data_IF_746641565628
#
_entry.id   IF_746641565628
#
_cell.length_a   1.000
_cell.length_b   1.000
_cell.length_c   1.000
_cell.angle_alpha   90.00
_cell.angle_beta   90.00
_cell.angle_gamma   90.00
#
_symmetry.space_group_name_H-M   'P 1'
#
loop_
_entity.id
_entity.type
_entity.pdbx_description
1 polymer ?
#
# COMPACT_ATOMS: atom_id res chain seq x y z
N UNK A 1 11.81 -8.08 -27.69
CA UNK A 1 12.15 -7.78 -26.68
C UNK A 1 12.26 -5.93 -26.83
N UNK A 2 11.44 -5.02 -26.25
CA UNK A 2 11.41 -3.69 -26.55
C UNK A 2 12.11 -3.27 -25.28
N UNK A 3 13.44 -2.82 -25.77
CA UNK A 3 14.50 -1.70 -24.34
C UNK A 3 13.87 -0.67 -23.69
N UNK A 4 13.08 -0.77 -23.98
CA UNK A 4 12.19 0.96 -23.49
C UNK A 4 11.04 0.98 -21.66
N UNK A 5 11.37 -0.93 -21.60
CA UNK A 5 10.62 -0.88 -20.75
C UNK A 5 11.49 -0.88 -19.29
N UNK A 6 11.03 -0.02 -18.52
CA UNK A 6 12.02 0.53 -17.28
C UNK A 6 11.09 -0.15 -15.47
N UNK A 7 11.65 -0.90 -14.75
CA UNK A 7 11.38 -0.96 -13.33
C UNK A 7 11.79 -0.08 -12.45
N UNK A 8 11.23 0.91 -11.82
CA UNK A 8 11.75 1.63 -11.02
C UNK A 8 11.51 1.12 -9.40
N UNK A 9 12.57 0.73 -8.70
CA UNK A 9 12.94 0.14 -7.13
C UNK A 9 12.94 0.63 -6.29
N UNK A 10 11.71 0.09 -5.79
CA UNK A 10 10.86 1.48 -4.63
C UNK A 10 11.22 0.84 -3.55
N UNK A 11 11.69 -0.70 -3.37
CA UNK A 11 12.17 -1.72 -2.00
C UNK A 11 13.34 -1.33 -1.63
N UNK A 12 14.21 -0.74 -1.94
CA UNK A 12 15.79 -0.45 -1.06
C UNK A 12 15.71 0.17 0.37
N UNK A 13 14.15 0.22 0.78
CA UNK A 13 14.07 0.80 2.28
C UNK A 13 14.23 -0.30 3.47
N UNK A 14 14.33 0.21 4.28
CA UNK A 14 14.81 -0.67 5.56
C UNK A 14 13.60 -1.85 5.63
N UNK A 15 12.03 -1.75 5.27
CA UNK A 15 11.29 -2.93 5.25
C UNK A 15 10.96 -3.37 3.57
N UNK A 16 11.92 -3.31 2.94
CA UNK A 16 11.96 -3.79 1.36
C UNK A 16 10.64 -3.48 0.68
N UNK A 17 9.62 -2.07 1.00
CA UNK A 17 8.73 -1.71 0.42
C UNK A 17 8.73 -0.20 0.37
N UNK A 18 7.92 0.00 -1.02
CA UNK A 18 7.86 1.25 -1.68
C UNK A 18 6.99 2.48 -0.30
N UNK A 19 6.51 1.96 0.28
CA UNK A 19 6.11 1.98 1.57
C UNK A 19 6.46 3.19 3.03
N UNK A 20 7.80 2.39 2.54
CA UNK A 20 8.50 3.63 3.28
C UNK A 20 9.33 4.75 2.89
N UNK A 21 9.52 4.86 1.81
CA UNK A 21 8.93 6.67 1.40
C UNK A 21 7.89 7.02 2.12
N UNK A 22 6.83 7.26 2.37
CA UNK A 22 5.72 7.70 2.72
C UNK A 22 6.06 7.34 4.25
N UNK A 23 5.89 6.32 4.69
CA UNK A 23 6.01 6.05 6.60
C UNK A 23 7.39 6.67 6.72
N UNK A 24 8.46 6.48 6.69
CA UNK A 24 9.51 7.39 6.94
C UNK A 24 9.66 8.73 6.97
N UNK A 25 8.66 9.74 6.66
CA UNK A 25 8.65 10.70 6.49
C UNK A 25 7.08 11.46 7.10
N UNK A 26 6.40 10.38 7.30
CA UNK A 26 5.03 10.73 7.86
C UNK A 26 5.27 10.49 9.57
N UNK A 27 6.05 9.41 9.88
CA UNK A 27 6.38 9.48 11.14
C UNK A 27 7.22 10.76 11.76
N UNK A 28 8.26 11.00 11.01
CA UNK A 28 8.88 12.38 11.41
C UNK A 28 8.49 13.59 11.79
N UNK A 29 7.13 13.88 10.45
CA UNK A 29 6.04 14.50 10.40
C UNK A 29 5.74 14.88 11.24
N UNK A 30 5.10 14.21 11.69
CA UNK A 30 4.11 13.82 12.94
C UNK A 30 5.02 13.64 14.11
N UNK A 31 5.96 13.38 14.45
CA UNK A 31 6.53 13.80 15.53
C UNK A 31 6.92 15.56 16.03
N UNK A 32 7.06 15.71 15.23
CA UNK A 32 7.82 17.03 14.92
C UNK A 32 6.45 18.15 14.90
N UNK A 33 5.38 17.62 14.65
CA UNK A 33 4.11 18.87 14.59
C UNK A 33 3.57 17.88 16.05
N UNK A 34 3.24 17.60 16.58
CA UNK A 34 3.01 16.32 18.02
C UNK A 34 4.14 17.72 19.04
N UNK A 35 5.42 17.58 18.85
CA UNK A 35 6.10 17.88 19.82
C UNK A 35 5.73 19.54 19.87
N UNK A 36 5.58 20.05 18.61
CA UNK A 36 5.49 21.86 18.73
C UNK A 36 3.68 21.77 19.24
N UNK A 37 2.85 21.22 19.42
CA UNK A 37 1.96 20.69 20.11
C UNK A 37 1.89 20.88 21.77
N UNK A 38 3.06 20.13 21.83
CA UNK A 38 2.92 19.23 23.39
C UNK A 38 2.21 18.21 23.76
N UNK A 39 2.18 17.52 22.42
CA UNK A 39 0.81 16.58 22.36
C UNK A 39 1.23 15.28 22.12
N UNK A 40 0.78 13.96 22.35
CA UNK A 40 0.93 12.39 22.21
C UNK A 40 -0.24 12.04 21.28
N UNK A 41 0.20 11.17 20.66
CA UNK A 41 -1.25 10.26 19.71
C UNK A 41 -1.03 8.89 19.79
N UNK A 42 -1.44 8.24 19.96
CA UNK A 42 -1.38 6.43 19.74
C UNK A 42 -2.02 6.13 18.60
N UNK A 43 -0.99 5.51 18.11
CA UNK A 43 -1.07 4.75 16.38
C UNK A 43 -1.66 3.35 16.24
N UNK A 44 -2.87 2.92 16.24
CA UNK A 44 -3.63 1.68 15.73
C UNK A 44 -3.42 1.47 14.69
N UNK A 45 -3.09 -0.13 14.26
CA UNK A 45 -3.49 -0.19 12.96
C UNK A 45 -3.50 -1.72 12.55
N UNK A 46 -4.25 -2.65 11.87
CA UNK A 46 -4.16 -3.65 11.14
C UNK A 46 -3.42 -3.80 9.98
N UNK A 47 -2.04 -4.72 9.87
CA UNK A 47 -1.73 -5.25 8.59
C UNK A 47 -2.01 -6.83 8.27
N UNK A 48 -1.50 -7.01 6.94
CA UNK A 48 -1.12 -7.97 6.26
C UNK A 48 0.39 -8.43 6.43
N UNK A 49 1.29 -7.62 6.52
CA UNK A 49 2.73 -7.22 6.75
C UNK A 49 3.41 -6.10 6.39
N UNK A 50 3.36 -5.59 5.25
CA UNK A 50 4.23 -4.58 4.86
C UNK A 50 3.96 -3.09 5.29
N UNK A 51 2.29 -2.94 5.33
CA UNK A 51 2.00 -1.83 6.09
C UNK A 51 2.51 -1.69 7.11
N UNK A 52 2.33 -2.42 8.11
CA UNK A 52 2.97 -2.93 9.73
C UNK A 52 4.41 -2.80 9.77
N UNK A 53 4.81 -2.96 8.60
CA UNK A 53 6.28 -2.63 9.30
C UNK A 53 6.86 -1.56 8.68
N UNK A 54 6.48 -1.01 7.82
CA UNK A 54 7.16 0.64 7.41
C UNK A 54 6.44 1.49 8.24
N UNK A 55 5.26 1.28 8.69
CA UNK A 55 4.75 2.09 10.02
C UNK A 55 5.34 2.11 11.49
N UNK A 56 6.11 0.67 11.80
CA UNK A 56 7.02 0.69 13.01
C UNK A 56 8.30 1.26 12.31
N UNK A 57 8.67 1.54 11.28
CA UNK A 57 9.99 1.44 10.88
C UNK A 57 9.90 3.42 11.11
N UNK A 58 8.92 3.53 10.51
CA UNK A 58 8.85 5.25 10.52
C UNK A 58 8.37 5.97 11.66
N UNK A 59 8.31 5.40 12.89
CA UNK A 59 7.65 5.21 13.78
C UNK A 59 8.66 5.06 15.12
N UNK A 60 9.79 4.24 14.77
CA UNK A 60 10.72 3.56 16.28
C UNK A 60 11.51 4.68 16.50
N UNK A 61 11.76 5.57 16.04
CA UNK A 61 12.36 7.01 16.51
C UNK A 61 11.60 8.44 16.85
N UNK A 62 10.09 8.12 17.37
CA UNK A 62 9.35 9.11 17.70
C UNK A 62 8.87 9.23 18.80
N UNK A 63 9.28 10.70 19.85
CA UNK A 63 9.23 10.77 21.06
C UNK A 63 7.56 10.73 21.49
N UNK A 64 6.40 11.02 20.46
CA UNK A 64 5.66 11.74 20.66
C UNK A 64 4.41 10.50 20.78
N UNK A 65 5.21 9.40 19.84
CA UNK A 65 4.36 8.32 19.26
C UNK A 65 4.03 7.05 19.54
N UNK A 66 2.86 6.14 20.37
CA UNK A 66 3.27 5.29 21.05
C UNK A 66 2.36 4.19 19.71
N UNK A 67 2.77 3.27 19.21
CA UNK A 67 2.04 2.51 18.04
C UNK A 67 2.16 0.75 18.27
N UNK A 68 0.68 0.45 18.18
CA UNK A 68 0.64 -1.19 18.22
C UNK A 68 -0.32 -1.35 16.72
N UNK A 69 0.78 -2.44 16.29
CA UNK A 69 0.16 -3.32 15.12
C UNK A 69 -0.14 -4.41 15.39
N UNK A 70 -1.81 -4.94 14.59
CA UNK A 70 -2.26 -5.65 14.89
C UNK A 70 -1.57 -6.86 13.06
N UNK A 71 -1.76 -8.09 14.15
CA UNK A 71 -1.67 -9.15 12.57
C UNK A 71 -2.48 -10.35 13.40
N UNK A 72 -2.55 -10.99 12.39
CA UNK A 72 -3.09 -12.36 12.42
C UNK A 72 -2.24 -13.43 12.72
N UNK A 73 -2.74 -13.65 14.14
CA UNK A 73 -1.25 -14.94 14.59
C UNK A 73 -0.81 -16.05 13.46
N UNK A 74 0.00 -16.51 13.05
CA UNK A 74 0.83 -17.10 12.54
C UNK A 74 0.00 -17.25 10.77
N UNK A 75 -0.39 -15.72 10.68
CA UNK A 75 -0.51 -15.99 8.89
C UNK A 75 -0.15 -14.85 8.26
N UNK A 76 1.24 -14.45 8.48
CA UNK A 76 2.13 -13.37 7.77
C UNK A 76 3.28 -14.29 7.40
N UNK A 77 4.14 -13.57 6.22
CA UNK A 77 5.29 -14.19 6.25
C UNK A 77 5.87 -14.00 7.00
N UNK A 78 7.19 -14.91 7.25
CA UNK A 78 7.99 -15.24 8.36
C UNK A 78 9.01 -13.89 7.98
N UNK A 79 9.59 -13.25 7.40
CA UNK A 79 10.41 -12.09 6.71
C UNK A 79 9.07 -10.88 7.33
N UNK A 80 7.88 -10.80 6.44
CA UNK A 80 6.70 -9.98 7.23
C UNK A 80 7.18 -9.93 8.67
N UNK A 81 6.82 -10.58 9.22
CA UNK A 81 6.58 -10.98 11.07
C UNK A 81 7.73 -10.61 11.57
N UNK A 82 8.95 -10.79 10.99
CA UNK A 82 10.25 -10.82 11.43
C UNK A 82 10.66 -8.80 11.41
N UNK A 83 10.23 -8.78 10.55
CA UNK A 83 10.32 -6.83 10.02
C UNK A 83 9.42 -6.52 11.04
N UNK A 84 8.66 -6.51 11.55
CA UNK A 84 7.75 -5.76 12.65
C UNK A 84 8.48 -6.04 13.88
N UNK A 85 8.73 -7.52 14.48
CA UNK A 85 8.40 -7.93 15.58
C UNK A 85 10.00 -8.28 16.34
N UNK A 86 10.82 -7.98 15.56
CA UNK A 86 12.48 -7.38 15.64
C UNK A 86 12.96 -5.92 16.00
N UNK A 87 11.93 -4.91 15.61
CA UNK A 87 11.79 -3.53 15.62
C UNK A 87 11.60 -3.56 17.43
N UNK A 88 12.73 -3.14 18.37
CA UNK A 88 12.87 -3.02 19.69
C UNK A 88 12.81 -1.77 20.06
N UNK A 89 11.73 -1.23 20.83
CA UNK A 89 11.45 0.01 21.24
C UNK A 89 10.53 -0.29 22.20
N UNK A 90 10.44 1.27 23.28
CA UNK A 90 9.60 1.50 24.63
C UNK A 90 7.88 1.76 23.66
N UNK A 91 8.22 2.59 22.80
CA UNK A 91 6.86 2.96 22.20
C UNK A 91 6.15 2.24 20.84
N UNK A 92 6.97 0.72 21.02
CA UNK A 92 6.25 -0.11 19.39
C UNK A 92 5.77 -1.39 20.30
N UNK A 93 4.47 -1.75 20.25
CA UNK A 93 3.87 -2.74 20.40
C UNK A 93 3.03 -3.87 19.16
N UNK A 94 3.92 -4.88 18.89
CA UNK A 94 3.15 -6.15 18.12
C UNK A 94 2.03 -6.96 19.01
N UNK A 95 1.02 -7.14 18.24
CA UNK A 95 0.11 -7.80 18.76
C UNK A 95 -0.50 -8.78 17.68
N UNK A 96 0.00 -10.06 17.77
CA UNK A 96 -1.01 -11.48 17.31
C UNK A 96 -2.37 -11.44 17.93
N UNK A 97 -3.06 -11.21 16.84
CA UNK A 97 -4.39 -11.71 17.19
C UNK A 97 -5.02 -13.26 16.39
N UNK A 98 -5.08 -13.91 17.64
CA UNK A 98 -5.90 -15.11 17.33
C UNK A 98 -6.96 -14.98 16.47
N UNK A 99 -6.80 -14.77 15.07
CA UNK A 99 -8.15 -14.56 14.32
C UNK A 99 -7.75 -14.25 12.74
N UNK A 100 -8.29 -13.74 11.84
CA UNK A 100 -7.99 -13.55 11.16
C UNK A 100 -7.46 -12.07 10.45
N UNK A 101 -7.25 -11.22 9.70
CA UNK A 101 -6.98 -10.01 9.01
C UNK A 101 -8.31 -9.29 9.55
N UNK A 102 -9.48 -10.11 8.89
CA UNK A 102 -10.67 -8.65 9.31
C UNK A 102 -10.91 -8.68 10.57
N UNK A 103 -10.47 -9.53 11.54
CA UNK A 103 -11.20 -9.61 13.15
C UNK A 103 -10.23 -8.24 13.66
N UNK A 104 -8.80 -8.33 12.70
CA UNK A 104 -7.75 -7.13 13.25
C UNK A 104 -8.25 -5.68 12.90
N UNK A 105 -8.58 -5.80 11.36
CA UNK A 105 -9.44 -4.08 11.02
C UNK A 105 -10.82 -3.88 11.86
N UNK A 106 -11.29 -4.90 11.98
CA UNK A 106 -12.85 -4.41 12.89
C UNK A 106 -12.33 -4.37 13.71
N UNK A 107 -11.65 -4.69 15.18
CA UNK A 107 -10.79 -4.14 16.53
C UNK A 107 -10.47 -2.74 16.23
N UNK A 108 -9.53 -2.62 15.23
CA UNK A 108 -9.15 -1.10 15.10
C UNK A 108 -11.05 -0.29 14.44
N UNK A 109 -11.15 -0.25 13.47
CA UNK A 109 -12.45 0.22 13.85
C UNK A 109 -13.34 0.62 14.67
N UNK A 110 -13.51 -0.51 15.66
CA UNK A 110 -14.37 -0.45 16.70
C UNK A 110 -13.69 0.64 17.67
N UNK A 111 -12.38 0.85 17.93
CA UNK A 111 -11.36 1.52 19.03
C UNK A 111 -11.35 2.94 17.61
N UNK A 112 -11.49 3.14 16.65
CA UNK A 112 -11.26 4.33 16.51
C UNK A 112 -13.29 4.91 16.39
N UNK A 113 -13.72 4.41 16.51
CA UNK A 113 -15.31 4.67 16.99
C UNK A 113 -15.86 5.17 18.37
N UNK A 114 -14.79 4.36 19.44
CA UNK A 114 -14.67 4.93 21.01
C UNK A 114 -13.80 4.25 21.13
N UNK A 115 -12.83 5.83 21.52
CA UNK A 115 -11.87 6.31 21.83
C UNK A 115 -11.84 6.47 23.57
N UNK A 116 -12.77 5.98 24.18
CA UNK A 116 -13.08 6.45 25.64
C UNK A 116 -11.99 5.78 26.37
N UNK A 117 -11.47 4.27 26.20
CA UNK A 117 -10.76 3.84 27.23
C UNK A 117 -8.70 4.53 26.65
N UNK A 118 -8.87 5.51 26.16
CA UNK A 118 -7.35 6.15 26.41
C UNK A 118 -7.95 7.16 27.24
N UNK A 119 -8.68 7.79 27.48
CA UNK A 119 -8.59 8.59 28.43
C UNK A 119 -8.19 10.10 28.31
N UNK A 120 -8.52 10.45 26.97
CA UNK A 120 -8.12 11.53 26.44
C UNK A 120 -7.01 11.69 25.31
N UNK A 121 -6.18 10.63 25.26
CA UNK A 121 -5.38 9.99 24.00
C UNK A 121 -6.10 10.50 22.79
N UNK A 122 -5.56 10.47 21.46
CA UNK A 122 -6.41 10.10 20.61
C UNK A 122 -5.80 9.84 19.67
N UNK A 123 -6.64 8.72 19.01
CA UNK A 123 -6.02 7.30 17.87
C UNK A 123 -5.97 8.03 16.81
N UNK A 124 -4.76 7.42 16.40
CA UNK A 124 -4.34 8.37 14.75
C UNK A 124 -4.35 6.99 14.05
N UNK A 125 -4.65 7.11 12.59
CA UNK A 125 -4.31 5.78 11.54
C UNK A 125 -2.99 6.36 10.95
N UNK A 126 -2.40 5.22 10.40
CA UNK A 126 -1.20 5.17 9.22
C UNK A 126 -1.83 4.72 7.84
N UNK A 127 -2.65 4.34 7.77
CA UNK A 127 -3.47 3.75 6.63
C UNK A 127 -3.00 4.33 5.31
N UNK A 128 -3.60 3.78 4.38
CA UNK A 128 -3.28 4.02 2.81
C UNK A 128 -3.99 5.34 2.54
N UNK A 129 -5.10 5.89 3.30
CA UNK A 129 -5.59 7.44 3.17
C UNK A 129 -5.49 8.38 3.89
N UNK A 130 -4.75 7.94 4.05
CA UNK A 130 -3.64 9.47 4.78
C UNK A 130 -2.65 10.13 3.80
N UNK A 131 -3.71 11.86 3.64
CA UNK A 131 -3.16 12.14 2.61
C UNK A 131 -1.37 12.71 2.37
N UNK A 132 -0.53 12.60 4.01
CA UNK A 132 1.31 12.82 3.51
C UNK A 132 1.77 11.74 3.65
N UNK A 133 0.85 10.32 3.02
CA UNK A 133 1.80 9.23 2.55
C UNK A 133 1.42 9.85 0.86
N UNK A 134 0.49 10.03 0.46
CA UNK A 134 0.15 10.02 -1.14
C UNK A 134 1.06 11.09 -1.55
N UNK A 135 1.30 12.18 -0.74
CA UNK A 135 2.02 13.23 -1.28
C UNK A 135 3.91 13.05 -1.25
N UNK A 136 3.64 12.34 -0.50
CA UNK A 136 5.46 11.67 -0.32
C UNK A 136 5.54 10.66 -1.71
N UNK A 137 4.75 10.13 -2.00
CA UNK A 137 4.66 9.09 -3.01
C UNK A 137 4.82 10.23 -4.66
N UNK A 138 4.21 11.23 -4.65
CA UNK A 138 4.56 11.96 -5.83
C UNK A 138 6.23 12.29 -6.09
N UNK A 139 7.05 12.28 -4.98
CA UNK A 139 8.21 12.58 -5.45
C UNK A 139 9.34 11.65 -6.49
N UNK A 140 8.63 10.18 -6.03
CA UNK A 140 9.15 9.54 -7.26
C UNK A 140 8.55 9.49 -8.79
N UNK A 141 7.45 10.17 -9.05
CA UNK A 141 7.12 9.69 -10.44
C UNK A 141 7.78 11.18 -10.56
N UNK A 142 8.14 12.13 -10.35
CA UNK A 142 9.05 13.35 -10.40
C UNK A 142 10.60 12.56 -10.90
N UNK A 143 11.10 11.87 -10.13
CA UNK A 143 12.46 11.49 -10.33
C UNK A 143 12.43 10.44 -11.34
N UNK A 144 11.52 9.70 -11.52
CA UNK A 144 11.27 8.67 -12.37
C UNK A 144 11.61 9.59 -14.02
N UNK A 145 10.63 10.46 -14.12
CA UNK A 145 10.35 11.08 -15.11
C UNK A 145 11.75 11.98 -15.42
N UNK A 146 12.16 12.84 -14.59
CA UNK A 146 13.19 13.41 -14.89
C UNK A 146 14.45 12.52 -15.23
N UNK A 147 14.83 11.45 -14.72
CA UNK A 147 15.54 10.50 -15.25
C UNK A 147 15.43 9.96 -16.66
N UNK A 148 14.46 10.01 -16.80
CA UNK A 148 14.00 9.52 -18.40
C UNK A 148 13.96 10.87 -19.27
N UNK A 149 14.26 12.29 -19.05
CA UNK A 149 14.38 13.25 -20.14
C UNK A 149 13.11 14.36 -20.22
N UNK A 150 11.80 13.95 -18.61
CA UNK A 150 11.20 15.23 -18.74
C UNK A 150 11.92 16.25 -18.06
N UNK A 151 10.98 17.50 -18.09
CA UNK A 151 9.96 17.72 -18.83
C UNK A 151 9.49 17.53 -20.33
N UNK A 152 10.88 17.76 -20.86
CA UNK A 152 10.85 17.69 -22.69
C UNK A 152 10.09 16.22 -23.25
N UNK A 153 9.90 15.38 -22.11
CA UNK A 153 9.55 13.69 -22.78
C UNK A 153 8.50 13.30 -22.03
N UNK A 154 7.64 13.28 -23.02
CA UNK A 154 6.45 12.25 -21.96
C UNK A 154 6.58 10.50 -21.37
N UNK A 155 6.36 10.64 -20.17
CA UNK A 155 6.55 8.90 -19.06
C UNK A 155 4.95 8.62 -19.54
N UNK A 156 5.05 7.14 -19.30
CA UNK A 156 4.32 6.54 -18.99
C UNK A 156 4.36 6.17 -17.54
N UNK A 157 3.44 5.19 -16.66
CA UNK A 157 3.74 4.32 -15.69
C UNK A 157 2.41 3.18 -15.64
N UNK A 158 3.38 2.23 -15.22
CA UNK A 158 2.14 0.84 -14.52
C UNK A 158 2.53 0.84 -13.23
N UNK A 159 1.28 0.78 -12.55
CA UNK A 159 1.32 0.92 -11.13
C UNK A 159 0.65 -0.13 -10.68
N UNK A 160 1.19 -1.54 -9.74
CA UNK A 160 0.48 -2.22 -9.09
C UNK A 160 -0.56 -1.30 -7.94
N UNK A 161 -1.67 -2.11 -8.71
CA UNK A 161 -2.97 -1.14 -7.54
C UNK A 161 -3.80 -2.14 -6.99
N UNK A 162 -3.84 -1.39 -5.29
CA UNK A 162 -4.82 -2.15 -4.85
C UNK A 162 -5.83 -0.65 -4.11
N UNK A 163 -5.26 0.04 -3.43
CA UNK A 163 -6.08 1.32 -2.79
C UNK A 163 -6.03 2.52 -3.67
N UNK A 164 -5.58 2.67 -4.84
CA UNK A 164 -5.46 3.94 -5.42
C UNK A 164 -4.54 4.58 -4.78
N UNK A 165 -4.06 4.69 -3.81
CA UNK A 165 -2.91 5.60 -2.98
C UNK A 165 -1.43 6.08 -4.25
N UNK A 166 -1.08 5.06 -4.38
CA UNK A 166 0.11 5.16 -5.38
C UNK A 166 -0.41 5.84 -6.67
N UNK A 167 -0.59 5.27 -7.24
CA UNK A 167 -1.40 5.41 -8.74
C UNK A 167 -1.89 7.30 -8.67
N UNK A 168 -2.88 7.23 -8.19
CA UNK A 168 -3.16 9.19 -7.69
C UNK A 168 -2.08 9.61 -7.52
N UNK A 169 -0.89 9.39 -6.54
CA UNK A 169 0.53 10.01 -6.72
C UNK A 169 0.45 10.30 -8.18
N UNK A 170 0.49 9.51 -9.37
CA UNK A 170 1.33 9.82 -10.68
C UNK A 170 0.53 10.78 -11.16
N UNK A 171 -1.03 10.66 -10.87
CA UNK A 171 -2.40 11.41 -11.30
C UNK A 171 -1.96 12.88 -11.00
N UNK A 172 -1.70 13.47 -9.31
CA UNK A 172 -1.48 14.31 -9.03
C UNK A 172 0.19 15.01 -9.43
N UNK A 173 1.01 14.49 -9.73
CA UNK A 173 2.69 14.71 -10.39
C UNK A 173 1.82 15.28 -11.89
N UNK A 174 0.79 14.84 -12.48
CA UNK A 174 0.79 14.86 -13.84
C UNK A 174 -0.49 16.62 -13.59
N UNK A 175 -1.02 16.72 -12.85
CA UNK A 175 -1.70 17.99 -12.24
C UNK A 175 -0.91 18.99 -11.90
N UNK A 176 0.22 18.73 -11.36
CA UNK A 176 1.33 19.48 -11.24
C UNK A 176 2.34 20.19 -12.64
N UNK A 177 2.16 19.11 -13.23
CA UNK A 177 2.60 19.77 -14.41
C UNK A 177 3.81 18.28 -14.97
N UNK A 178 3.91 17.43 -14.75
CA UNK A 178 4.25 16.04 -15.34
C UNK A 178 4.07 15.66 -16.81
N UNK A 179 4.25 15.78 -17.42
CA UNK A 179 4.28 15.14 -18.78
C UNK A 179 4.16 13.66 -18.98
N UNK A 180 3.02 13.30 -18.07
CA UNK A 180 2.53 11.69 -17.94
C UNK A 180 1.40 11.19 -19.00
N UNK A 181 1.79 10.46 -19.96
CA UNK A 181 0.69 10.56 -21.01
C UNK A 181 -0.46 8.80 -20.94
N UNK A 182 0.20 8.79 -20.18
CA UNK A 182 -0.78 7.39 -19.44
C UNK A 182 -0.07 6.94 -17.59
N UNK A 183 -1.46 6.68 -17.41
CA UNK A 183 -1.13 5.71 -15.98
C UNK A 183 -1.64 4.98 -16.07
N UNK A 184 -1.41 3.07 -15.78
CA UNK A 184 -1.75 1.82 -15.90
C UNK A 184 -2.03 1.05 -14.60
N UNK A 185 -3.71 0.98 -14.23
CA UNK A 185 -3.93 0.38 -13.02
C UNK A 185 -3.30 -1.04 -13.21
N UNK A 186 -3.17 -1.04 -12.72
CA UNK A 186 -2.66 -3.38 -12.68
C UNK A 186 -3.00 -3.63 -11.34
N UNK A 187 -4.05 -4.54 -11.54
CA UNK A 187 -4.74 -5.22 -10.36
C UNK A 187 -4.57 -6.93 -10.33
N UNK A 188 -4.54 -7.64 -9.19
CA UNK A 188 -4.50 -9.21 -9.37
C UNK A 188 -6.03 -9.37 -9.55
N UNK A 189 -6.69 -10.65 -9.35
CA UNK A 189 -7.89 -11.24 -9.29
C UNK A 189 -9.00 -10.61 -9.24
N UNK A 190 -8.73 -9.48 -8.09
CA UNK A 190 -9.04 -8.49 -7.03
C UNK A 190 -9.64 -7.07 -7.71
N UNK A 191 -10.17 -7.13 -8.82
CA UNK A 191 -10.68 -6.61 -9.82
C UNK A 191 -11.28 -5.05 -9.87
N UNK A 192 -11.65 -4.75 -8.65
CA UNK A 192 -12.68 -3.73 -8.68
C UNK A 192 -12.41 -2.75 -9.54
N UNK A 193 -11.23 -2.32 -9.79
CA UNK A 193 -10.48 -0.59 -10.45
C UNK A 193 -10.28 -1.36 -11.92
N UNK A 194 -10.75 -2.38 -12.13
CA UNK A 194 -9.93 -2.63 -13.52
C UNK A 194 -11.80 -2.48 -14.30
N UNK A 195 -12.26 -3.00 -13.43
CA UNK A 195 -14.21 -3.15 -13.98
C UNK A 195 -14.47 -1.82 -14.12
N UNK A 196 -14.07 -1.08 -13.23
CA UNK A 196 -14.22 0.08 -13.47
C UNK A 196 -14.28 1.24 -14.74
N UNK A 197 -12.36 0.71 -14.97
CA UNK A 197 -11.58 1.35 -15.85
C UNK A 197 -12.01 0.65 -17.24
N UNK A 198 -12.58 -0.58 -17.09
CA UNK A 198 -12.63 -1.41 -18.62
C UNK A 198 -14.27 -1.18 -18.74
N UNK A 199 -15.20 -1.05 -17.74
CA UNK A 199 -16.64 -1.01 -18.38
C UNK A 199 -17.55 -0.27 -17.31
N UNK A 200 -16.89 0.92 -16.62
CA UNK A 200 -17.89 2.05 -15.88
C UNK A 200 -18.42 1.54 -14.43
N UNK A 201 -18.23 0.05 -14.40
CA UNK A 201 -18.72 -0.73 -13.77
C UNK A 201 -18.05 -0.85 -11.90
N UNK A 202 -18.28 0.13 -10.99
CA UNK A 202 -17.32 -0.12 -9.44
C UNK A 202 -18.60 -0.88 -8.65
N UNK A 203 -18.16 -2.51 -8.96
CA UNK A 203 -18.76 -2.89 -7.69
C UNK A 203 -18.51 -3.68 -7.04
N UNK A 204 -18.60 -4.14 -5.72
CA UNK A 204 -17.90 -5.26 -5.17
C UNK A 204 -18.30 -6.74 -5.48
N UNK A 205 -17.03 -7.46 -5.16
CA UNK A 205 -17.16 -8.93 -5.75
C UNK A 205 -16.70 -9.85 -4.50
N UNK A 206 -16.35 -11.10 -4.54
CA UNK A 206 -15.68 -12.20 -3.45
C UNK A 206 -14.21 -11.25 -3.70
N UNK A 207 -13.76 -11.44 -2.11
CA UNK A 207 -12.50 -11.25 -2.39
C UNK A 207 -11.72 -12.32 -2.05
N UNK A 208 -10.92 -12.62 -3.25
CA UNK A 208 -10.01 -13.98 -3.11
C UNK A 208 -8.69 -13.75 -2.69
N UNK A 209 -8.11 -14.36 -2.03
CA UNK A 209 -6.52 -14.53 -1.52
C UNK A 209 -5.57 -14.99 -2.83
N UNK A 210 -4.41 -14.24 -3.52
CA UNK A 210 -3.77 -14.07 -4.32
C UNK A 210 -2.30 -14.22 -4.15
N UNK A 211 -1.14 -14.27 -4.81
CA UNK A 211 -0.03 -14.78 -4.57
C UNK A 211 0.39 -13.04 -4.40
N UNK A 212 -0.02 -12.00 -4.28
CA UNK A 212 0.04 -10.43 -4.40
C UNK A 212 -0.80 -9.81 -3.48
N UNK A 213 -0.40 -10.56 -1.63
CA UNK A 213 -2.11 -9.94 -1.10
C UNK A 213 -1.78 -8.57 -0.64
N UNK A 214 -1.14 -7.78 -0.99
CA UNK A 214 -1.17 -6.31 -0.32
C UNK A 214 -2.04 -5.63 -1.53
N UNK A 215 -2.41 -6.08 -2.80
CA UNK A 215 -3.68 -5.89 -3.93
C UNK A 215 -4.63 -6.71 -3.72
N UNK A 216 -4.77 -7.69 -2.18
CA UNK A 216 -6.10 -8.17 -2.54
C UNK A 216 -7.17 -6.90 -1.58
N UNK A 217 -7.58 -6.16 -2.37
CA UNK A 217 -8.33 -5.26 -1.90
C UNK A 217 -9.80 -5.27 -3.16
N UNK A 218 -11.27 -5.16 -2.59
CA UNK A 218 -12.32 -4.98 -3.08
C UNK A 218 -13.01 -3.89 -2.81
N UNK A 219 -12.41 -2.94 -1.83
CA UNK A 219 -13.00 -1.99 -1.91
C UNK A 219 -11.27 -0.46 -2.11
N UNK A 220 -11.55 -0.22 -2.57
CA UNK A 220 -10.24 0.91 -3.32
C UNK A 220 -10.48 2.47 -2.06
N UNK A 221 -9.75 2.48 -1.65
CA UNK A 221 -9.62 3.57 -0.15
C UNK A 221 -9.66 5.07 -0.92
N UNK A 222 -8.74 4.92 -1.91
CA UNK A 222 -8.22 6.51 -2.49
C UNK A 222 -8.87 6.61 -3.70
N UNK A 223 -9.43 5.69 -4.16
CA UNK A 223 -10.51 6.06 -5.54
C UNK A 223 -11.43 7.08 -5.60
N UNK A 224 -11.78 7.25 -4.43
CA UNK A 224 -12.69 8.65 -4.02
C UNK A 224 -12.62 9.47 -4.71
N UNK A 225 -11.27 9.91 -4.14
CA UNK A 225 -10.41 11.27 -4.86
C UNK A 225 -10.24 11.34 -6.54
N UNK A 226 -10.15 10.34 -7.27
CA UNK A 226 -10.22 10.32 -8.36
C UNK A 226 -11.65 11.27 -8.69
N UNK A 227 -12.53 10.37 -7.99
CA UNK A 227 -13.67 10.69 -8.64
C UNK A 227 -14.21 12.16 -8.18
N UNK A 228 -13.60 12.30 -6.62
CA UNK A 228 -13.98 13.64 -6.40
C UNK A 228 -13.59 15.19 -7.37
N UNK A 229 -12.60 14.68 -8.30
CA UNK A 229 -12.15 15.75 -9.12
C UNK A 229 -12.42 15.91 -10.28
N UNK A 230 -13.25 14.14 -10.65
CA UNK A 230 -14.21 14.45 -12.35
C UNK A 230 -15.31 15.05 -11.71
N UNK A 231 -15.69 14.86 -10.52
CA UNK A 231 -17.34 15.37 -10.05
C UNK A 231 -17.00 17.17 -9.84
N UNK A 232 -15.64 17.56 -10.70
CA UNK A 232 -15.44 19.02 -10.48
C UNK A 232 -15.51 19.56 -8.85
N UNK A 233 -15.02 18.56 -8.00
CA UNK A 233 -14.81 18.50 -6.38
C UNK A 233 -16.73 18.82 -5.92
N UNK A 234 -17.29 18.02 -6.40
CA UNK A 234 -18.70 18.25 -5.62
C UNK A 234 -18.60 17.44 -4.55
N UNK A 235 -18.65 17.78 -3.07
CA UNK A 235 -18.46 16.49 -2.40
C UNK A 235 -20.10 16.13 -2.18
N UNK A 236 -20.70 17.06 -2.30
CA UNK A 236 -22.48 15.94 -2.38
C UNK A 236 -22.62 15.13 -3.19
N UNK A 237 -22.08 15.34 -4.56
CA UNK A 237 -22.10 13.76 -5.48
C UNK A 237 -21.66 13.16 -5.47
N UNK A 238 -20.14 13.05 -4.88
CA UNK A 238 -19.32 11.75 -3.96
C UNK A 238 -20.27 11.20 -2.84
N UNK A 239 -20.66 11.87 -1.79
CA UNK A 239 -21.15 11.41 -1.21
C UNK A 239 -22.65 10.65 -1.61
N UNK A 240 -23.75 10.82 -2.47
CA UNK A 240 -24.47 10.25 -2.85
C UNK A 240 -24.23 9.12 -3.39
N UNK A 241 -22.99 9.14 -4.61
CA UNK A 241 -22.55 7.82 -5.07
C UNK A 241 -21.55 7.27 -3.86
N UNK A 242 -20.90 7.45 -2.54
CA UNK A 242 -20.52 6.59 -1.53
C UNK A 242 -22.10 5.85 -0.38
N UNK A 243 -23.36 6.57 -1.23
CA UNK A 243 -24.53 6.22 -0.36
C UNK A 243 -25.31 4.99 -0.77
N UNK A 244 -24.60 5.12 -2.41
CA UNK A 244 -25.22 4.21 -3.26
C UNK A 244 -24.48 2.71 -2.97
N UNK A 245 -23.23 2.96 -3.02
CA UNK A 245 -22.01 1.90 -3.09
C UNK A 245 -22.55 1.51 -2.03
N UNK A 246 -22.20 1.91 -0.21
CA UNK A 246 -23.62 1.41 0.43
C UNK A 246 -24.51 0.12 0.51
N UNK A 247 -25.56 0.76 -0.17
CA UNK A 247 -26.85 0.06 -0.29
C UNK A 247 -26.79 -0.81 -1.14
N UNK A 248 -26.20 -0.74 -2.71
CA UNK A 248 -26.31 -1.51 -3.32
C UNK A 248 -24.93 -2.36 -3.69
N UNK A 249 -23.82 -2.24 -3.31
CA UNK A 249 -22.58 -2.91 -3.19
C UNK A 249 -22.06 -1.93 -4.73
N UNK A 250 -22.55 -1.33 -5.47
CA UNK A 250 -21.75 -0.71 -7.02
C UNK A 250 -22.77 0.56 -7.22
N UNK A 251 -22.06 0.89 -8.11
CA UNK A 251 -22.44 2.31 -8.61
C UNK A 251 -21.58 2.56 -10.04
N UNK A 252 -22.10 3.39 -10.93
CA UNK A 252 -22.06 3.67 -12.13
C UNK A 252 -21.80 5.54 -12.14
N UNK A 253 -20.48 5.77 -13.09
CA UNK A 253 -21.14 7.16 -13.45
C UNK A 253 -21.30 7.98 -14.85
N UNK A 254 -21.34 8.74 -15.07
CA UNK A 254 -21.99 9.51 -16.13
C UNK A 254 -20.96 9.18 -16.99
N UNK A 255 -20.97 9.17 -18.63
CA UNK A 255 -20.33 8.52 -19.16
C UNK A 255 -19.43 9.37 -19.84
N UNK A 256 -19.55 10.58 -20.03
CA UNK A 256 -18.67 11.68 -20.05
C UNK A 256 -17.04 11.64 -18.54
N UNK A 257 -17.71 11.72 -17.91
CA UNK A 257 -17.26 11.16 -16.61
C UNK A 257 -16.04 10.18 -16.58
N UNK A 258 -16.64 9.13 -17.01
CA UNK A 258 -15.97 7.99 -17.59
C UNK A 258 -14.61 7.86 -18.51
N UNK A 259 -15.01 8.59 -19.73
CA UNK A 259 -14.48 9.23 -20.90
C UNK A 259 -13.51 10.05 -20.50
N UNK A 260 -13.86 10.83 -19.64
CA UNK A 260 -12.26 11.49 -19.45
C UNK A 260 -11.08 10.99 -18.44
N UNK A 261 -11.85 10.00 -17.48
CA UNK A 261 -10.49 9.20 -16.40
C UNK A 261 -9.90 8.11 -18.09
N UNK A 262 -10.43 8.24 -18.46
CA UNK A 262 -9.97 7.38 -19.88
C UNK A 262 -9.20 7.59 -20.67
N UNK A 263 -8.78 9.28 -20.97
CA UNK A 263 -7.74 9.90 -21.82
C UNK A 263 -6.89 9.31 -20.88
N UNK A 264 -6.51 9.07 -19.60
CA UNK A 264 -5.43 9.18 -19.03
C UNK A 264 -5.44 7.76 -18.43
N UNK A 265 -5.85 6.96 -17.92
CA UNK A 265 -5.93 5.90 -17.00
C UNK A 265 -6.78 4.75 -18.56
N UNK A 266 -5.62 3.55 -18.22
CA UNK A 266 -5.69 2.12 -18.65
C UNK A 266 -5.63 1.00 -17.85
N UNK A 267 -6.08 -0.03 -17.84
CA UNK A 267 -5.98 -0.83 -16.66
C UNK A 267 -6.21 -2.43 -17.29
N UNK A 268 -5.56 -3.29 -16.48
CA UNK A 268 -5.54 -4.83 -16.29
C UNK A 268 -5.63 -5.66 -15.47
N UNK A 269 -6.04 -6.35 -15.20
CA UNK A 269 -6.69 -7.49 -14.16
C UNK A 269 -5.60 -8.89 -14.49
N UNK A 270 -4.44 -9.35 -13.87
CA UNK A 270 -3.97 -10.41 -13.87
C UNK A 270 -4.00 -11.38 -13.16
N UNK A 271 -4.17 -12.49 -13.42
CA UNK A 271 -4.37 -14.09 -12.92
C UNK A 271 -2.68 -14.33 -11.86
N UNK A 272 -2.92 -15.09 -10.54
CA UNK A 272 -1.58 -15.87 -10.88
C UNK A 272 -1.14 -16.23 -11.17
N UNK A 273 -1.43 -17.06 -12.38
CA UNK A 273 -0.91 -17.76 -13.28
C UNK A 273 -0.05 -16.90 -14.19
N UNK A 274 -0.74 -15.83 -14.93
CA UNK A 274 -0.29 -14.98 -15.80
C UNK A 274 0.55 -14.25 -14.72
N UNK A 275 1.10 -14.17 -13.42
CA UNK A 275 1.77 -13.39 -12.48
C UNK A 275 3.07 -14.09 -12.42
N UNK A 276 3.02 -15.73 -12.20
CA UNK A 276 4.09 -16.58 -11.95
C UNK A 276 4.88 -16.91 -13.82
N UNK A 277 3.97 -16.91 -14.90
CA UNK A 277 4.68 -16.21 -15.83
C UNK A 277 5.26 -15.54 -16.04
N UNK A 278 4.81 -14.09 -15.64
CA UNK A 278 5.59 -12.82 -16.09
C UNK A 278 6.71 -12.84 -14.93
N UNK A 279 7.03 -13.59 -14.08
CA UNK A 279 8.03 -13.93 -13.12
C UNK A 279 9.43 -14.67 -13.52
N UNK A 280 8.60 -15.49 -14.33
CA UNK A 280 9.58 -16.93 -15.32
C UNK A 280 10.02 -16.32 -16.26
N UNK A 281 9.60 -15.28 -17.12
CA UNK A 281 9.83 -14.66 -18.85
C UNK A 281 10.88 -13.75 -18.47
N UNK A 282 10.80 -12.76 -16.73
CA UNK A 282 11.45 -11.52 -16.82
C UNK A 282 12.56 -11.97 -16.57
N UNK A 283 12.83 -12.64 -15.45
CA UNK A 283 14.25 -13.64 -15.06
C UNK A 283 14.61 -14.57 -16.16
N UNK A 284 14.47 -15.14 -17.10
CA UNK A 284 15.08 -16.21 -18.06
C UNK A 284 15.62 -15.12 -18.94
N UNK A 285 14.80 -13.63 -19.17
CA UNK A 285 15.23 -12.91 -20.54
C UNK A 285 16.46 -11.80 -19.98
N UNK A 286 16.13 -11.54 -18.57
CA UNK A 286 17.23 -10.47 -17.86
C UNK A 286 17.80 -10.74 -16.64
N UNK A 287 17.77 -11.71 -15.75
CA UNK A 287 18.34 -12.60 -14.45
C UNK A 287 17.46 -11.67 -13.54
N UNK A 288 16.43 -10.62 -13.32
CA UNK A 288 16.02 -9.91 -12.47
C UNK A 288 14.60 -10.75 -12.16
N UNK A 289 15.05 -10.78 -10.62
CA UNK A 289 13.41 -11.52 -10.08
C UNK A 289 12.60 -10.54 -10.07
N UNK A 290 11.60 -10.93 -10.58
CA UNK A 290 10.16 -9.75 -10.00
C UNK A 290 9.76 -10.09 -8.68
N UNK A 291 8.84 -9.32 -7.49
CA UNK A 291 7.85 -9.65 -6.83
C UNK A 291 6.76 -10.09 -7.48
N UNK A 292 5.66 -10.49 -7.10
CA UNK A 292 3.98 -10.82 -7.56
C UNK A 292 3.54 -9.67 -7.73
N UNK A 293 3.45 -8.39 -7.28
CA UNK A 293 2.92 -7.23 -7.39
C UNK A 293 3.80 -6.72 -8.66
N UNK A 294 4.91 -6.50 -8.65
CA UNK A 294 5.66 -5.48 -9.76
C UNK A 294 5.83 -6.43 -10.88
N UNK A 295 5.56 -8.00 -10.95
CA UNK A 295 4.98 -8.32 -12.03
C UNK A 295 3.52 -8.51 -12.90
N UNK A 296 3.01 -8.34 -11.81
CA UNK A 296 1.75 -7.65 -12.39
C UNK A 296 1.44 -6.21 -13.12
N UNK A 297 2.42 -5.03 -12.86
CA UNK A 297 2.59 -3.98 -13.46
C UNK A 297 3.52 -4.48 -14.65
N UNK A 298 4.34 -5.34 -14.23
CA UNK A 298 5.36 -5.45 -15.81
C UNK A 298 4.11 -5.73 -16.78
N UNK A 299 3.39 -6.79 -16.59
CA UNK A 299 2.16 -7.33 -17.24
C UNK A 299 1.15 -6.42 -17.83
N UNK A 300 0.83 -5.84 -17.54
CA UNK A 300 -0.16 -4.65 -17.57
C UNK A 300 0.80 -3.23 -18.57
N UNK A 301 2.22 -2.98 -18.19
CA UNK A 301 2.59 -2.04 -19.19
C UNK A 301 2.95 -2.89 -19.88
N UNK A 302 2.84 -3.74 -20.54
CA UNK A 302 3.41 -4.37 -21.85
C UNK A 302 1.82 -4.79 -22.84
N UNK A 303 1.24 -4.83 -22.29
CA UNK A 303 -0.51 -5.25 -23.05
C UNK A 303 -1.08 -4.16 -23.03
N UNK A 304 -1.18 -2.96 -21.93
CA UNK A 304 -1.57 -2.11 -21.80
C UNK A 304 -0.60 -0.56 -22.89
N UNK A 305 0.32 -0.70 -23.13
CA UNK A 305 0.95 0.67 -23.51
C UNK A 305 -0.01 0.68 -24.94
N UNK A 306 0.00 2.25 -24.63
CA UNK A 306 -0.61 2.61 -26.15
C UNK A 306 0.53 3.74 -27.06
N UNK A 307 1.32 3.23 -26.44
CA UNK A 307 2.94 3.79 -27.45
C UNK A 307 4.29 3.52 -27.27
N UNK A 308 4.87 2.63 -28.24
CA UNK A 308 6.29 2.73 -28.20
C UNK A 308 7.23 3.14 -28.10
N UNK A 309 6.83 4.48 -28.39
CA UNK A 309 7.90 5.52 -28.36
C UNK A 309 7.83 6.46 -27.40
N UNK A 310 6.99 6.06 -26.13
CA UNK A 310 7.09 6.72 -24.70
C UNK A 310 7.39 5.64 -24.00
N UNK A 311 8.67 6.14 -23.19
CA UNK A 311 9.21 5.44 -22.41
C UNK A 311 7.89 4.94 -21.02
N UNK A 312 7.70 3.57 -20.78
CA UNK A 312 7.25 2.62 -19.32
C UNK A 312 7.62 2.69 -18.74
N UNK A 313 7.65 3.06 -17.46
CA UNK A 313 8.38 2.97 -16.00
C UNK A 313 7.08 1.87 -14.82
N UNK A 314 7.27 1.19 -14.64
CA UNK A 314 6.34 0.14 -13.84
C UNK A 314 7.16 0.24 -12.63
N UNK A 315 6.55 0.39 -11.48
CA UNK A 315 7.14 0.23 -10.24
C UNK A 315 7.10 -0.80 -9.53
N UNK A 316 8.12 -0.91 -8.95
CA UNK A 316 8.61 -2.17 -8.51
C UNK A 316 8.45 -1.90 -6.86
N UNK A 317 7.65 -2.23 -6.34
CA UNK A 317 6.65 -2.12 -5.28
C UNK A 317 7.24 -3.01 -4.27
N UNK A 318 8.07 -3.81 -4.06
CA UNK A 318 8.19 -4.94 -3.12
C UNK A 318 9.54 -5.73 -3.54
N UNK A 319 10.34 -6.17 -2.47
CA UNK A 319 11.39 -6.97 -2.89
C UNK A 319 10.92 -8.37 -2.77
N UNK A 320 11.17 -9.17 -4.11
CA UNK A 320 11.06 -10.69 -3.93
C UNK A 320 11.50 -11.53 -2.96
N UNK A 321 12.20 -11.34 -1.84
CA UNK A 321 12.59 -11.76 -0.51
C UNK A 321 11.11 -12.36 0.25
N UNK A 322 9.91 -11.22 -0.10
CA UNK A 322 8.99 -11.10 0.97
C UNK A 322 7.82 -12.17 0.88
N UNK A 323 7.73 -12.63 -0.79
CA UNK A 323 7.20 -13.35 -1.48
C UNK A 323 7.90 -14.94 -1.79
N UNK A 324 7.98 -15.54 -1.28
CA UNK A 324 8.64 -16.79 -1.45
C UNK A 324 7.35 -18.10 -2.12
N UNK A 325 6.36 -17.99 -1.99
CA UNK A 325 5.25 -18.63 -2.62
C UNK A 325 5.15 -19.05 -4.08
N UNK A 326 5.55 -17.08 -4.19
CA UNK A 326 5.31 -16.82 -5.70
C UNK A 326 6.04 -16.94 -6.60
N UNK A 327 7.67 -17.06 -5.84
CA UNK A 327 8.84 -17.90 -6.54
C UNK A 327 8.92 -18.86 -7.12
N UNK A 328 8.41 -19.64 -6.04
CA UNK A 328 8.31 -21.12 -5.80
C UNK A 328 7.10 -21.43 -6.71
N UNK A 329 6.31 -21.17 -7.37
CA UNK A 329 5.07 -21.47 -7.64
C UNK A 329 5.52 -20.55 -9.41
N UNK A 330 6.42 -19.78 -9.63
CA UNK A 330 6.88 -19.64 -11.02
C UNK A 330 7.97 -20.68 -11.43
N UNK A 331 8.27 -21.87 -10.75
CA UNK A 331 9.29 -22.59 -10.66
C UNK A 331 10.83 -21.38 -10.99
N UNK A 332 10.78 -20.58 -10.67
CA UNK A 332 12.43 -20.14 -10.64
C UNK A 332 13.44 -20.50 -10.27
N UNK A 333 14.17 -21.48 -10.12
CA UNK A 333 14.83 -22.29 -8.71
C UNK A 333 16.21 -21.62 -8.70
N UNK A 334 15.54 -20.01 -7.76
CA UNK A 334 16.31 -18.98 -7.03
C UNK A 334 15.62 -18.83 -5.43
N UNK A 335 15.96 -18.80 -4.54
CA UNK A 335 15.59 -18.12 -3.08
C UNK A 335 16.53 -16.66 -2.98
N UNK A 336 15.79 -15.64 -2.92
CA UNK A 336 16.25 -14.17 -3.09
C UNK A 336 16.74 -14.27 -1.61
N UNK A 337 17.87 -13.77 -1.59
CA UNK A 337 18.79 -13.83 -0.62
C UNK A 337 18.40 -12.17 0.35
N UNK A 338 18.52 -12.09 1.48
CA UNK A 338 18.03 -10.65 2.55
C UNK A 338 18.84 -9.94 1.58
N UNK A 339 18.75 -8.64 1.84
CA UNK A 339 20.16 -7.60 1.37
C UNK A 339 20.91 -7.90 2.78
N UNK A 340 22.31 -7.25 2.94
CA UNK A 340 23.20 -7.05 3.58
C UNK A 340 23.02 -6.31 5.03
N UNK A 341 22.25 -5.54 4.46
CA UNK A 341 21.41 -4.50 5.97
C UNK A 341 20.67 -5.50 6.82
N UNK A 342 20.26 -6.45 6.18
CA UNK A 342 18.85 -7.29 6.97
C UNK A 342 19.32 -8.66 7.16
N UNK A 343 20.71 -9.16 7.26
CA UNK A 343 21.36 -10.60 6.57
C UNK A 343 21.01 -11.08 8.45
N UNK A 344 21.20 -10.66 9.33
CA UNK A 344 20.66 -11.02 10.75
C UNK A 344 19.42 -11.41 11.16
N UNK A 345 18.58 -10.97 10.04
CA UNK A 345 16.88 -10.85 10.85
C UNK A 345 16.18 -11.72 11.22
N UNK A 346 16.78 -13.47 10.91
CA UNK A 346 16.42 -14.41 11.45
C UNK A 346 17.37 -14.36 13.00
N UNK A 347 18.20 -13.89 13.13
CA UNK A 347 18.90 -14.09 13.95
C UNK A 347 18.06 -13.45 15.21
N UNK A 348 17.89 -12.06 15.06
CA UNK A 348 17.13 -10.90 15.98
C UNK A 348 16.49 -11.71 16.82
N UNK A 349 16.07 -11.14 18.17
CA UNK A 349 15.16 -11.23 19.30
C UNK A 349 13.83 -10.86 18.56
N UNK A 350 12.58 -11.24 19.03
CA UNK A 350 11.31 -11.13 18.40
C UNK A 350 10.70 -10.49 19.80
N UNK A 351 9.69 -9.50 19.54
CA UNK A 351 8.95 -9.18 20.29
C UNK A 351 7.58 -9.00 20.21
N UNK A 352 6.48 -10.05 20.39
CA UNK A 352 4.97 -9.45 20.29
C UNK A 352 4.11 -9.74 21.24
N UNK A 353 3.24 -9.48 21.58
CA UNK A 353 2.16 -10.22 22.21
C UNK A 353 1.04 -10.77 21.51
N UNK A 354 0.63 -12.22 21.74
CA UNK A 354 -0.22 -13.00 21.23
C UNK A 354 -1.94 -12.75 22.13
N UNK A 355 -2.67 -12.07 21.53
CA UNK A 355 -4.42 -11.70 22.16
C UNK A 355 -4.87 -12.42 21.71
N UNK A 356 -6.08 -12.72 22.43
CA UNK A 356 -7.21 -13.43 22.13
C UNK A 356 -8.44 -12.60 21.34
N UNK A 357 -8.74 -12.93 20.17
CA UNK A 357 -9.65 -12.11 18.98
C UNK A 357 -11.12 -11.60 20.25
N UNK A 358 -10.16 -10.54 21.00
CA UNK A 358 -11.53 -10.05 22.18
C UNK A 358 -10.84 -8.37 21.94
N UNK A 359 -12.15 -7.65 21.91
CA UNK A 359 -11.51 -5.98 21.71
C UNK A 359 -11.50 -5.28 22.91
N UNK A 360 -11.68 -5.97 24.18
CA UNK A 360 -11.92 -5.64 25.22
C UNK A 360 -10.44 -5.87 25.93
N UNK A 361 -10.30 -6.94 25.60
CA UNK A 361 -8.50 -7.37 25.59
C UNK A 361 -7.67 -6.67 24.93
N UNK A 362 -7.81 -6.20 23.87
CA UNK A 362 -7.10 -5.47 22.92
C UNK A 362 -7.30 -4.16 23.27
N UNK A 363 -8.07 -4.01 23.84
CA UNK A 363 -8.43 -2.04 24.10
C UNK A 363 -7.08 -1.78 25.60
N UNK A 364 -7.69 -2.64 26.52
CA UNK A 364 -6.62 -2.82 27.87
C UNK A 364 -5.77 -2.90 27.93
N UNK A 365 -4.82 -3.66 26.75
CA UNK A 365 -3.87 -3.81 26.65
C UNK A 365 -2.88 -2.21 25.83
N UNK A 366 -3.81 -1.98 24.95
CA UNK A 366 -3.68 -0.47 24.54
C UNK A 366 -3.35 0.10 25.68
N UNK A 367 -4.49 0.81 26.65
CA UNK A 367 -4.64 1.26 27.51
C UNK A 367 -3.62 1.65 28.43
N UNK A 368 -2.89 -0.07 28.80
CA UNK A 368 -2.40 0.40 29.98
C UNK A 368 -0.68 0.75 29.24
N UNK A 369 -0.31 0.22 27.98
CA UNK A 369 1.23 0.27 27.33
C UNK A 369 1.08 2.13 26.75
N UNK A 370 -0.26 2.37 26.38
CA UNK A 370 -0.12 3.93 25.42
C UNK A 370 -0.13 5.01 26.65
N UNK A 371 0.95 6.23 26.46
CA UNK A 371 1.11 7.03 27.41
C UNK A 371 1.87 6.33 28.44
N UNK A 372 3.02 5.79 28.39
CA UNK A 372 4.18 5.81 29.21
C UNK A 372 5.19 6.99 29.67
N UNK A 373 4.60 8.12 30.88
CA UNK A 373 5.01 8.30 31.54
C UNK A 373 5.80 10.20 31.77
N UNK A 374 4.55 10.37 30.55
CA UNK A 374 4.42 12.02 31.03
C UNK A 374 2.81 12.49 31.09
N UNK A 375 2.63 13.52 31.98
CA UNK A 375 1.32 14.24 32.67
C UNK A 375 1.16 15.13 31.44
N UNK A 376 -0.14 15.02 31.44
CA UNK A 376 -0.53 15.89 30.11
C UNK A 376 -0.56 17.58 30.46
#
# INVERSE_FOLDING_TARGET
MCIRDRVLELFHGPTLAFKDFALQLLGRLLDYVLAKRNERVVIMGATSGDTGSAAIEGCKACDNVDIFIMHPHNRVSEVQRRQMTTILGDNIHNIAIEGNFDDCQEMVKASFADQGFLKGTRLVAVNSINWARIMAQIVYYFHAALQLGGPARSVAFSVPTGNFGDIFAGYLARNMGLPVSQLIVATNRNDILHRFMSGNQYAKGDLYPTLSPSMDIMVSSNFERLLFDLHGRNGPSIAALMTEFRQTGGFTVEDDRWTEARKLFDSLAVSDEQTCQTIAEVYAATGELLDPHTAIGVRAGRECRRSLSVPMVVLGTAHPVKFPEAIEKSAVNLSPALPPYLADLFERDERCTVLANDLATVQQFVAAHGNRGKPL
#
